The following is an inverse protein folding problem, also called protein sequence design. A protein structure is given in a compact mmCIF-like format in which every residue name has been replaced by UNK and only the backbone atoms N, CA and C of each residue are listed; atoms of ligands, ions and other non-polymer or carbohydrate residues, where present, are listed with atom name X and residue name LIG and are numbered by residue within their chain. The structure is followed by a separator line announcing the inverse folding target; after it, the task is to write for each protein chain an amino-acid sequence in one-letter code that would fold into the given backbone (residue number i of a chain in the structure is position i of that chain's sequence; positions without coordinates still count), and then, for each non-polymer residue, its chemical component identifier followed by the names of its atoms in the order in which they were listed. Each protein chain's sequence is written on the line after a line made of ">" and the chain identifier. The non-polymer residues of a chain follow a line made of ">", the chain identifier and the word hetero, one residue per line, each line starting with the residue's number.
data_IF_820168684246
#
_entry.id   IF_820168684246
#
_cell.length_a   1.000
_cell.length_b   1.000
_cell.length_c   1.000
_cell.angle_alpha   90.00
_cell.angle_beta   90.00
_cell.angle_gamma   90.00
#
_symmetry.space_group_name_H-M   'P 1'
#
loop_
_entity.id
_entity.type
_entity.pdbx_description
1 polymer ?
#
# COMPACT_ATOMS: atom_id res chain seq x y z
N UNK A 1 -26.74 0.30 -6.75
CA UNK A 1 -25.71 0.66 -7.01
C UNK A 1 -24.46 0.18 -6.51
N UNK A 2 -22.89 -0.20 -7.15
CA UNK A 2 -21.65 -0.41 -6.82
C UNK A 2 -21.29 0.56 -6.15
N UNK A 3 -21.19 0.01 -4.74
CA UNK A 3 -20.95 0.65 -3.61
C UNK A 3 -21.14 2.39 -3.88
N UNK A 4 -19.71 3.57 -3.32
CA UNK A 4 -20.19 4.72 -3.39
C UNK A 4 -19.78 5.88 -4.71
N UNK A 5 -19.75 4.95 -5.86
CA UNK A 5 -20.05 5.55 -7.16
C UNK A 5 -18.33 6.35 -7.43
N UNK A 6 -17.37 5.91 -6.70
CA UNK A 6 -15.96 7.17 -6.44
C UNK A 6 -16.41 8.40 -5.66
N UNK A 7 -17.16 8.64 -4.81
CA UNK A 7 -17.36 9.82 -3.62
C UNK A 7 -15.78 9.69 -3.05
N UNK A 8 -15.01 8.47 -2.97
CA UNK A 8 -13.94 8.63 -2.61
C UNK A 8 -12.79 8.31 -3.09
N UNK A 9 -11.77 8.76 -3.08
CA UNK A 9 -10.69 8.83 -4.36
C UNK A 9 -9.65 7.10 -2.97
N UNK A 10 -9.72 6.24 -4.19
CA UNK A 10 -9.02 5.41 -3.74
C UNK A 10 -7.68 5.23 -3.75
N UNK A 11 -6.69 4.60 -2.90
CA UNK A 11 -5.27 5.34 -2.93
C UNK A 11 -4.81 3.47 -3.09
N UNK A 12 -3.84 3.15 -4.05
CA UNK A 12 -3.29 1.52 -4.68
C UNK A 12 -2.09 1.64 -4.39
N UNK A 13 -1.26 0.70 -3.70
CA UNK A 13 -0.02 0.69 -3.90
C UNK A 13 0.21 -0.70 -4.66
N UNK A 14 1.42 -0.52 -5.62
CA UNK A 14 1.53 -1.92 -6.62
C UNK A 14 2.57 -2.55 -6.48
N UNK A 15 2.37 -4.01 -6.11
CA UNK A 15 3.73 -4.78 -5.84
C UNK A 15 4.61 -5.11 -6.88
N UNK A 16 4.19 -4.44 -8.08
CA UNK A 16 4.65 -4.92 -9.55
C UNK A 16 5.11 -3.06 -9.63
N UNK A 17 6.30 -3.32 -10.50
CA UNK A 17 6.73 -1.85 -11.34
C UNK A 17 5.68 -1.50 -12.32
N UNK A 18 5.42 -0.67 -12.56
CA UNK A 18 4.43 0.04 -13.47
C UNK A 18 4.73 -0.70 -15.09
N UNK A 19 3.54 -1.12 -15.84
CA UNK A 19 2.96 -1.98 -17.10
C UNK A 19 3.28 -3.16 -16.68
N UNK A 20 2.65 -3.52 -15.73
CA UNK A 20 2.27 -5.34 -15.18
C UNK A 20 0.70 -5.14 -15.62
N UNK A 21 0.14 -4.18 -16.05
CA UNK A 21 -1.15 -4.54 -15.99
C UNK A 21 -2.40 -4.08 -14.81
N UNK A 22 -1.26 -3.34 -14.39
CA UNK A 22 -3.01 -3.44 -12.90
C UNK A 22 -3.21 -1.87 -13.19
N UNK A 23 -2.65 -0.69 -13.97
CA UNK A 23 -3.00 0.34 -13.96
C UNK A 23 -4.44 0.31 -15.05
N UNK A 24 -4.38 -0.78 -16.23
CA UNK A 24 -5.93 -1.15 -16.88
C UNK A 24 -6.71 -1.86 -16.30
N UNK A 25 -6.25 -2.96 -15.52
CA UNK A 25 -7.18 -3.45 -14.00
C UNK A 25 -8.28 -2.58 -13.38
N UNK A 26 -7.51 -1.41 -12.62
CA UNK A 26 -7.73 -0.72 -12.13
C UNK A 26 -9.10 0.17 -12.42
N UNK A 27 -8.25 0.74 -13.55
CA UNK A 27 -9.42 1.61 -14.56
C UNK A 27 -10.64 0.78 -14.96
N UNK A 28 -10.60 -0.30 -15.16
CA UNK A 28 -11.62 -0.91 -15.71
C UNK A 28 -12.74 -1.09 -14.38
N UNK A 29 -11.90 -1.33 -13.37
CA UNK A 29 -12.96 -1.14 -11.76
C UNK A 29 -13.80 -0.03 -11.29
N UNK A 30 -12.04 0.55 -11.18
CA UNK A 30 -13.01 1.98 -10.25
C UNK A 30 -12.24 3.25 -11.67
N UNK A 31 -13.19 3.64 -12.31
CA UNK A 31 -12.52 4.70 -13.84
C UNK A 31 -12.32 5.92 -12.60
N UNK A 32 -11.07 6.45 -13.25
CA UNK A 32 -10.68 7.69 -12.55
C UNK A 32 -10.46 8.40 -11.19
N UNK A 33 -11.15 7.43 -10.32
CA UNK A 33 -11.56 6.98 -8.41
C UNK A 33 -10.26 6.79 -7.69
N UNK A 34 -8.97 6.76 -8.33
CA UNK A 34 -8.18 6.23 -8.01
C UNK A 34 -6.57 6.99 -8.26
N UNK A 35 -5.39 6.58 -7.35
CA UNK A 35 -3.80 7.14 -7.55
C UNK A 35 -3.40 5.49 -7.23
N UNK A 36 -2.81 5.29 -7.91
CA UNK A 36 -1.47 4.44 -7.46
C UNK A 36 0.16 5.00 -7.66
N UNK A 37 0.56 4.08 -6.94
CA UNK A 37 1.80 4.82 -6.29
C UNK A 37 2.61 3.02 -6.56
N UNK A 38 3.96 3.68 -7.24
CA UNK A 38 4.81 2.40 -7.16
C UNK A 38 5.58 2.14 -6.09
N UNK A 39 4.99 0.82 -5.19
CA UNK A 39 5.51 0.48 -4.02
C UNK A 39 6.53 -0.74 -4.09
N UNK A 40 6.58 -1.10 -5.56
CA UNK A 40 7.38 -2.45 -6.25
C UNK A 40 8.63 -2.75 -5.18
N UNK A 41 9.29 -1.31 -5.62
CA UNK A 41 10.80 -1.56 -4.97
C UNK A 41 11.54 -2.28 -5.87
N UNK A 42 11.43 -2.25 -7.01
CA UNK A 42 12.11 -2.29 -8.43
C UNK A 42 11.58 -3.85 -8.80
N UNK A 43 10.82 -4.52 -8.06
CA UNK A 43 9.92 -5.80 -8.82
C UNK A 43 9.02 -6.46 -7.40
N UNK A 44 8.61 -7.84 -8.20
CA UNK A 44 7.64 -8.52 -7.46
C UNK A 44 8.57 -9.36 -6.20
N UNK A 45 7.90 -9.30 -4.70
CA UNK A 45 8.55 -9.64 -3.84
C UNK A 45 10.00 -8.87 -3.81
N UNK A 46 10.13 -7.98 -3.82
CA UNK A 46 11.54 -7.04 -3.47
C UNK A 46 11.34 -6.64 -2.08
N UNK A 47 12.15 -7.49 -1.24
CA UNK A 47 12.23 -6.63 0.45
C UNK A 47 13.89 -6.26 0.46
N UNK A 48 14.01 -4.95 0.70
CA UNK A 48 15.40 -4.74 1.57
C UNK A 48 14.83 -3.76 2.77
N UNK A 49 16.39 -3.62 3.44
CA UNK A 49 16.11 -3.33 5.20
C UNK A 49 15.62 -1.83 5.61
N UNK A 50 14.86 -1.25 4.28
CA UNK A 50 14.21 0.39 4.89
C UNK A 50 12.54 -0.53 5.25
N UNK A 51 12.51 -1.20 4.04
CA UNK A 51 11.11 -1.82 4.31
C UNK A 51 11.07 -2.25 5.75
N UNK A 52 12.32 -3.47 5.71
CA UNK A 52 12.19 -4.11 7.11
C UNK A 52 11.88 -3.19 8.40
N UNK A 53 12.83 -2.35 8.34
CA UNK A 53 12.71 -1.42 9.76
C UNK A 53 11.58 -0.85 10.20
N UNK A 54 10.98 -0.42 8.78
CA UNK A 54 9.78 0.13 8.79
C UNK A 54 8.36 -0.63 9.43
N UNK A 55 8.75 -1.68 8.57
CA UNK A 55 7.51 -2.61 9.49
C UNK A 55 7.82 -2.69 11.18
N UNK A 56 9.03 -3.16 11.39
CA UNK A 56 9.41 -3.54 12.86
C UNK A 56 9.13 -2.15 13.79
N UNK A 57 9.24 -0.88 12.86
CA UNK A 57 8.48 0.34 13.89
C UNK A 57 6.93 0.05 13.64
N UNK A 58 6.35 -0.05 13.07
CA UNK A 58 5.39 0.13 12.95
C UNK A 58 4.45 -0.90 13.51
N UNK A 59 4.84 -1.89 13.82
CA UNK A 59 4.76 -3.46 14.46
C UNK A 59 4.79 -2.90 15.94
N UNK A 60 6.07 -2.04 16.19
CA UNK A 60 6.32 -2.08 17.79
C UNK A 60 5.56 -0.44 18.42
N UNK A 61 4.84 0.32 17.55
CA UNK A 61 3.97 1.47 17.49
C UNK A 61 2.59 0.77 17.75
N UNK A 62 2.02 0.11 16.52
CA UNK A 62 0.72 -0.11 16.70
C UNK A 62 0.42 -1.89 16.75
N UNK A 63 1.04 -2.23 17.27
CA UNK A 63 0.68 -3.01 17.63
C UNK A 63 -0.04 -4.29 16.48
N UNK A 64 0.25 -3.76 15.26
CA UNK A 64 -0.58 -4.68 14.43
C UNK A 64 0.43 -5.59 13.45
N UNK A 65 0.31 -6.97 12.92
CA UNK A 65 1.38 -7.04 11.86
C UNK A 65 1.53 -7.47 10.41
N UNK A 66 2.58 -6.97 10.10
CA UNK A 66 2.52 -6.52 8.38
C UNK A 66 3.60 -7.35 7.52
N UNK A 67 3.19 -7.46 6.54
CA UNK A 67 4.26 -8.57 5.95
C UNK A 67 4.72 -7.51 4.60
N UNK A 68 5.97 -8.02 4.44
CA UNK A 68 7.04 -6.79 3.66
C UNK A 68 6.58 -7.35 2.18
N UNK A 69 5.54 -8.26 1.29
CA UNK A 69 4.99 -8.43 0.00
C UNK A 69 3.79 -6.98 -0.34
N UNK A 70 2.99 -7.04 0.37
CA UNK A 70 1.81 -6.38 0.22
C UNK A 70 1.58 -5.15 1.14
N UNK A 71 1.42 -5.43 2.06
CA UNK A 71 0.89 -4.71 4.07
C UNK A 71 1.72 -3.84 4.28
N UNK A 72 2.85 -4.46 4.43
CA UNK A 72 4.00 -3.23 4.28
C UNK A 72 4.53 -2.17 3.85
N UNK A 73 4.52 -2.74 2.53
CA UNK A 73 4.82 -2.06 1.06
C UNK A 73 3.12 -1.06 0.90
N UNK A 74 2.38 -0.99 1.39
CA UNK A 74 1.14 -0.43 1.33
C UNK A 74 1.35 0.82 2.47
N UNK A 75 1.49 -0.03 3.29
CA UNK A 75 1.53 1.19 4.64
C UNK A 75 2.97 2.31 4.38
N UNK A 76 4.18 1.58 4.20
CA UNK A 76 4.95 2.43 3.40
C UNK A 76 4.51 3.39 2.78
N UNK A 77 4.46 3.29 1.56
CA UNK A 77 4.13 3.94 0.34
C UNK A 77 2.85 5.08 1.06
N UNK A 78 2.01 4.82 1.89
CA UNK A 78 1.17 6.11 2.59
C UNK A 78 1.97 6.85 3.53
N UNK A 79 2.80 6.04 4.45
CA UNK A 79 3.67 7.20 5.31
C UNK A 79 4.31 8.11 4.55
N UNK A 80 4.93 7.69 2.86
CA UNK A 80 5.80 8.26 2.46
C UNK A 80 4.89 9.78 1.84
N UNK A 81 3.54 9.30 1.63
CA UNK A 81 2.30 10.56 1.14
C UNK A 81 2.26 11.11 2.21
N UNK A 82 1.83 11.13 3.30
CA UNK A 82 1.44 11.72 4.32
C UNK A 82 3.23 12.70 4.67
N UNK A 83 4.44 12.43 5.06
CA UNK A 83 5.69 13.31 5.12
C UNK A 83 6.20 13.84 3.62
N UNK A 84 5.69 13.42 2.89
CA UNK A 84 5.40 14.48 1.73
C UNK A 84 4.14 15.40 1.41
N UNK A 85 3.28 15.83 2.19
CA UNK A 85 2.32 16.47 2.22
C UNK A 85 1.08 16.12 1.24
N UNK A 86 1.31 15.30 0.56
CA UNK A 86 -0.07 14.66 -0.66
C UNK A 86 -1.26 14.93 -0.09
N UNK A 87 -1.16 14.94 1.75
CA UNK A 87 -2.17 14.44 2.06
C UNK A 87 -2.55 15.53 3.09
N UNK A 88 -3.96 16.30 3.20
CA UNK A 88 -4.39 17.80 4.11
C UNK A 88 -4.13 17.01 5.56
N UNK A 89 -3.92 18.03 6.07
CA UNK A 89 -4.05 17.90 7.60
C UNK A 89 -5.48 17.40 8.22
N UNK A 90 -5.72 16.78 9.28
CA UNK A 90 -6.72 16.42 9.59
C UNK A 90 -7.43 15.10 8.36
N UNK A 91 -7.15 15.05 7.73
CA UNK A 91 -7.35 13.48 6.30
C UNK A 91 -7.77 12.54 7.24
N UNK A 92 -9.43 11.97 7.39
CA UNK A 92 -9.25 10.79 7.89
C UNK A 92 -9.15 9.09 6.64
N UNK A 93 -8.24 8.54 6.59
CA UNK A 93 -8.15 7.40 6.22
C UNK A 93 -8.40 6.14 6.49
N UNK A 94 -8.90 5.13 5.85
CA UNK A 94 -9.04 4.10 6.11
C UNK A 94 -8.12 3.16 5.07
N UNK A 95 -7.34 2.48 6.11
CA UNK A 95 -6.22 1.69 5.53
C UNK A 95 -6.81 0.46 5.25
N UNK A 96 -6.80 -0.52 4.33
CA UNK A 96 -7.25 -2.05 4.33
C UNK A 96 -5.95 -2.96 4.09
N UNK A 97 -5.78 -3.36 5.54
CA UNK A 97 -5.06 -4.53 6.19
C UNK A 97 -5.44 -5.88 5.14
N UNK A 98 -4.88 -6.06 3.88
CA UNK A 98 -5.44 -7.37 3.50
C UNK A 98 -4.91 -8.78 3.91
N UNK A 99 -4.06 -8.35 4.73
CA UNK A 99 -3.64 -9.95 5.34
C UNK A 99 -2.81 -10.56 5.10
N UNK A 100 -2.01 -11.92 4.49
CA UNK A 100 -0.71 -12.06 3.60
C UNK A 100 0.37 -12.30 4.65
N UNK A 101 -0.23 -12.60 6.12
CA UNK A 101 0.97 -13.30 7.03
C UNK A 101 1.64 -13.73 6.87
N UNK A 102 1.10 -15.17 5.58
CA UNK A 102 2.03 -16.16 5.94
C UNK A 102 3.23 -15.65 4.91
N UNK A 103 3.11 -15.23 4.34
CA UNK A 103 4.58 -14.47 3.50
C UNK A 103 5.58 -14.22 4.36
N UNK A 104 5.35 -13.71 5.78
CA UNK A 104 6.79 -13.29 7.09
C UNK A 104 7.72 -14.73 6.66
N UNK A 105 7.48 -15.87 7.07
CA UNK A 105 7.64 -16.83 7.35
C UNK A 105 9.21 -16.93 7.32
N UNK A 106 10.15 -15.59 6.02
CA UNK A 106 11.08 -16.24 5.72
C UNK A 106 11.96 -14.44 6.36
N UNK A 107 11.58 -13.77 7.00
CA UNK A 107 11.89 -12.75 7.41
C UNK A 107 11.19 -12.72 9.32
N UNK A 108 11.11 -13.51 9.56
CA UNK A 108 11.49 -13.59 11.41
C UNK A 108 12.32 -14.14 12.01
#
# INVERSE_FOLDING_TARGET
>A
ALAEAGAHRVHGAMAVPPGHGVEAEVEGLAPSAYRLYDASRGGFAKVDPALLAFIQACEIEAGIPLEPLYTGKALLALHQQVQAGALAAGTRLIFVHTGGLQGRRGFA
#
